data_IF_396333395741
#
_entry.id   IF_396333395741
#
_cell.length_a   1.000
_cell.length_b   1.000
_cell.length_c   1.000
_cell.angle_alpha   90.00
_cell.angle_beta   90.00
_cell.angle_gamma   90.00
#
_symmetry.space_group_name_H-M   'P 1'
#
loop_
_entity.id
_entity.type
_entity.pdbx_description
1 polymer ?
#
# COMPACT_ATOMS: atom_id res chain seq x y z
N UNK A 1 6.06 -0.96 -19.39
CA UNK A 1 6.34 -1.67 -20.32
C UNK A 1 6.02 -3.22 -19.49
N UNK A 2 6.39 -3.84 -18.84
CA UNK A 2 6.37 -5.14 -18.73
C UNK A 2 5.29 -5.48 -18.05
N UNK A 3 4.50 -4.47 -16.85
CA UNK A 3 3.59 -4.20 -16.45
C UNK A 3 2.32 -5.05 -16.91
N UNK A 4 2.07 -4.21 -18.24
CA UNK A 4 0.78 -4.91 -19.30
C UNK A 4 1.22 -6.29 -19.95
N UNK A 5 2.24 -6.40 -19.97
CA UNK A 5 2.54 -7.59 -20.29
C UNK A 5 2.16 -8.69 -19.96
N UNK A 6 2.00 -8.85 -18.36
CA UNK A 6 1.90 -9.69 -17.62
C UNK A 6 0.40 -10.16 -17.59
N UNK A 7 -0.24 -8.93 -17.73
CA UNK A 7 -2.05 -9.25 -17.60
C UNK A 7 -2.63 -8.85 -18.53
N UNK A 8 -1.85 -8.28 -19.86
CA UNK A 8 -2.83 -8.46 -21.31
C UNK A 8 -3.49 -6.69 -21.05
N UNK A 9 -3.13 -6.28 -20.39
CA UNK A 9 -4.46 -4.91 -20.02
C UNK A 9 -3.83 -4.15 -18.82
N UNK A 10 -4.36 -3.19 -18.49
CA UNK A 10 -3.33 -1.97 -17.53
C UNK A 10 -4.65 -2.27 -16.20
N UNK A 11 -4.76 -2.72 -14.83
CA UNK A 11 -5.45 -3.17 -14.02
C UNK A 11 -6.12 -1.96 -13.22
N UNK A 12 -4.79 -0.96 -13.34
CA UNK A 12 -4.69 0.04 -12.39
C UNK A 12 -5.58 1.24 -13.58
N UNK A 13 -6.07 0.78 -14.59
CA UNK A 13 -7.17 1.54 -15.31
C UNK A 13 -8.08 0.98 -15.39
N UNK A 14 -8.44 -0.06 -15.36
CA UNK A 14 -9.75 -0.73 -15.56
C UNK A 14 -10.76 -1.15 -14.57
N UNK A 15 -9.73 -1.35 -13.21
CA UNK A 15 -10.39 -1.72 -12.15
C UNK A 15 -11.36 -0.57 -11.82
N UNK A 16 -11.03 0.99 -11.45
CA UNK A 16 -12.07 1.84 -11.37
C UNK A 16 -12.83 2.23 -12.20
N UNK A 17 -12.34 2.13 -12.89
CA UNK A 17 -14.01 2.19 -14.76
C UNK A 17 -14.64 1.27 -14.62
N UNK A 18 -14.28 -0.37 -14.05
CA UNK A 18 -15.72 -0.88 -14.03
C UNK A 18 -16.06 -0.99 -12.95
N UNK A 19 -15.52 -0.76 -12.04
CA UNK A 19 -16.73 -0.92 -10.42
C UNK A 19 -16.45 0.78 -9.48
N UNK A 20 -16.88 1.65 -10.68
CA UNK A 20 -17.31 3.06 -10.39
C UNK A 20 -18.21 3.53 -9.43
N UNK A 21 -19.15 2.49 -9.20
CA UNK A 21 -20.65 2.93 -8.11
C UNK A 21 -19.91 3.22 -6.72
N UNK A 22 -20.67 3.96 -5.95
CA UNK A 22 -20.45 4.97 -4.69
C UNK A 22 -20.08 3.91 -3.80
N UNK A 23 -20.65 2.64 -3.55
CA UNK A 23 -20.58 1.79 -2.11
C UNK A 23 -19.06 0.82 -2.45
N UNK A 24 -19.04 0.37 -3.58
CA UNK A 24 -17.44 -0.06 -3.62
C UNK A 24 -16.13 0.78 -4.14
N UNK A 25 -16.47 2.08 -4.36
CA UNK A 25 -15.65 3.33 -4.22
C UNK A 25 -15.24 3.52 -3.06
N UNK A 26 -16.14 3.74 -2.17
CA UNK A 26 -16.31 3.93 -0.55
C UNK A 26 -15.34 3.25 0.47
N UNK A 27 -15.81 1.63 -0.02
CA UNK A 27 -15.20 0.30 0.38
C UNK A 27 -13.43 0.67 0.30
N UNK A 28 -13.75 0.92 -1.08
CA UNK A 28 -12.09 1.34 -1.60
C UNK A 28 -10.93 2.10 -0.74
N UNK A 29 -11.74 3.37 -0.79
CA UNK A 29 -11.18 4.35 0.02
C UNK A 29 -11.28 4.31 1.29
N UNK A 30 -11.75 3.00 2.12
CA UNK A 30 -11.83 2.90 3.23
C UNK A 30 -10.72 1.85 3.91
N UNK A 31 -10.58 0.97 2.75
CA UNK A 31 -9.27 -0.01 2.73
C UNK A 31 -8.19 0.70 3.15
N UNK A 32 -8.07 1.79 2.21
CA UNK A 32 -6.57 2.57 1.63
C UNK A 32 -6.39 3.28 2.74
N UNK A 33 -7.61 3.97 3.68
CA UNK A 33 -7.28 5.11 5.01
C UNK A 33 -7.19 4.15 6.01
N UNK A 34 -7.30 2.75 5.94
CA UNK A 34 -7.34 1.91 7.33
C UNK A 34 -5.79 1.58 7.63
N UNK A 35 -4.89 2.19 6.45
CA UNK A 35 -3.39 1.93 6.52
C UNK A 35 -2.73 2.32 7.70
N UNK A 36 -2.56 3.21 8.28
CA UNK A 36 -1.98 3.79 9.36
C UNK A 36 -3.11 3.41 10.87
N UNK A 37 -4.41 3.12 10.72
CA UNK A 37 -5.16 3.11 11.49
C UNK A 37 -4.81 1.04 11.99
N UNK A 38 -4.65 0.37 10.78
CA UNK A 38 -4.17 -0.69 11.24
C UNK A 38 -2.67 -0.87 12.21
N UNK A 39 -1.98 -0.27 11.78
CA UNK A 39 -0.58 -0.10 12.05
C UNK A 39 -0.46 0.25 13.77
N UNK A 40 -1.82 1.45 14.26
CA UNK A 40 -2.01 2.13 15.50
C UNK A 40 -2.25 0.70 16.09
N UNK A 41 -3.07 0.05 15.62
CA UNK A 41 -4.33 -0.97 16.45
C UNK A 41 -3.62 -2.02 16.82
N UNK A 42 -2.35 -2.79 15.76
CA UNK A 42 -1.25 -3.82 16.44
C UNK A 42 -0.62 -3.60 17.01
N UNK A 43 0.01 -2.28 17.10
CA UNK A 43 0.70 -1.21 18.06
C UNK A 43 0.17 -1.57 19.40
N UNK A 44 -1.30 -0.50 19.56
CA UNK A 44 -1.51 -0.65 20.77
C UNK A 44 -1.95 -1.86 21.57
N UNK A 45 -2.73 -3.15 20.62
CA UNK A 45 -2.60 -4.07 21.37
C UNK A 45 -1.61 -4.88 21.38
N UNK A 46 -0.39 -4.99 21.08
CA UNK A 46 0.32 -5.03 21.46
C UNK A 46 1.35 -4.63 23.17
N UNK A 47 0.76 -3.35 22.87
CA UNK A 47 1.64 -2.45 24.37
C UNK A 47 0.82 -2.45 25.35
N UNK A 48 -1.14 -3.17 25.13
CA UNK A 48 -1.71 -3.04 26.42
C UNK A 48 -2.12 -4.66 26.73
N UNK A 49 -1.95 -5.43 25.93
CA UNK A 49 -2.33 -6.70 26.00
C UNK A 49 -1.11 -8.35 25.60
N UNK A 50 -0.01 -7.08 24.74
CA UNK A 50 1.46 -8.21 25.34
C UNK A 50 2.44 -7.76 25.57
N UNK A 51 2.73 -6.63 26.21
CA UNK A 51 3.97 -5.56 26.56
C UNK A 51 4.67 -6.75 26.35
N UNK A 52 5.34 -7.96 27.20
CA UNK A 52 6.35 -8.58 26.94
C UNK A 52 7.28 -8.81 25.51
N UNK A 53 6.21 -8.28 24.81
CA UNK A 53 6.18 -8.36 22.88
C UNK A 53 6.70 -7.50 22.39
N UNK A 54 5.82 -6.14 22.99
CA UNK A 54 5.79 -4.50 22.58
C UNK A 54 6.81 -4.03 21.72
N UNK A 55 8.27 -4.20 22.23
CA UNK A 55 9.74 -3.88 21.83
C UNK A 55 10.02 -4.53 20.48
N UNK A 56 9.97 -5.73 20.96
CA UNK A 56 9.80 -6.70 19.54
C UNK A 56 9.04 -6.32 18.25
N UNK A 57 7.65 -6.30 18.79
CA UNK A 57 6.84 -6.52 17.33
C UNK A 57 6.69 -4.73 17.36
N UNK A 58 6.78 -4.15 17.80
CA UNK A 58 7.10 -2.79 17.63
C UNK A 58 8.36 -2.35 16.41
N UNK A 59 9.65 -3.51 17.07
CA UNK A 59 11.14 -3.20 16.12
C UNK A 59 10.50 -3.48 14.86
N UNK A 60 9.97 -4.87 15.00
CA UNK A 60 9.63 -5.16 13.30
C UNK A 60 8.61 -4.92 12.35
N UNK A 61 7.51 -3.48 13.04
CA UNK A 61 6.70 -3.08 11.96
C UNK A 61 7.56 -1.65 11.74
N UNK A 62 8.91 -1.05 12.50
CA UNK A 62 8.92 0.11 12.10
C UNK A 62 10.39 -0.26 10.83
N UNK A 63 10.90 -1.57 11.80
CA UNK A 63 12.39 -1.63 10.46
C UNK A 63 11.94 -1.88 9.40
N UNK A 64 10.75 -3.01 9.27
CA UNK A 64 9.86 -3.09 7.84
C UNK A 64 9.43 -1.99 7.03
N UNK A 65 8.90 -0.80 7.61
CA UNK A 65 8.73 0.52 6.77
C UNK A 65 9.94 1.45 6.58
N UNK A 66 10.45 1.29 7.31
CA UNK A 66 12.44 1.96 7.01
C UNK A 66 13.14 1.16 5.65
N UNK A 67 12.88 -0.13 5.52
CA UNK A 67 13.07 -0.90 4.61
C UNK A 67 12.75 -0.71 3.63
N UNK A 68 11.50 -0.04 3.44
CA UNK A 68 10.59 0.21 2.26
C UNK A 68 10.64 1.77 1.60
N UNK A 69 10.93 2.77 2.78
CA UNK A 69 11.93 3.55 2.17
C UNK A 69 13.35 3.52 1.56
N UNK A 70 14.06 2.77 1.89
CA UNK A 70 15.48 2.28 1.57
C UNK A 70 15.16 2.10 -0.16
N UNK A 71 14.52 1.06 0.09
CA UNK A 71 13.95 0.20 -1.59
C UNK A 71 13.77 1.23 -2.21
N UNK A 72 12.50 2.51 -1.94
CA UNK A 72 12.44 3.65 -2.47
C UNK A 72 13.47 4.48 -3.19
N UNK A 73 14.21 4.47 -2.38
CA UNK A 73 15.62 5.16 -2.90
C UNK A 73 16.04 4.80 -3.69
N UNK A 74 16.82 3.37 -3.78
CA UNK A 74 17.60 2.75 -4.62
C UNK A 74 16.58 2.14 -5.83
N UNK A 75 15.66 2.22 -6.02
CA UNK A 75 14.45 1.38 -6.55
C UNK A 75 13.63 2.42 -6.82
N UNK A 76 13.85 3.62 -7.64
CA UNK A 76 12.50 4.68 -7.73
C UNK A 76 11.87 4.52 -8.69
N UNK A 77 10.25 3.96 -8.60
CA UNK A 77 9.28 3.71 -9.42
C UNK A 77 8.02 4.78 -9.50
N UNK A 78 7.64 5.20 -10.33
CA UNK A 78 6.70 5.88 -10.53
C UNK A 78 5.06 5.37 -10.29
N UNK A 79 4.28 5.50 -9.40
CA UNK A 79 3.00 5.46 -9.02
C UNK A 79 2.54 5.12 -10.44
N UNK A 80 1.13 4.44 -11.08
CA UNK A 80 0.15 4.98 -11.78
C UNK A 80 -0.45 6.31 -11.81
N UNK A 81 -0.99 6.85 -10.75
CA UNK A 81 -1.42 8.18 -10.28
C UNK A 81 -0.76 9.21 -11.00
N UNK A 82 0.68 9.41 -10.66
CA UNK A 82 1.51 10.32 -10.92
C UNK A 82 2.32 10.30 -12.73
N UNK A 83 2.24 8.88 -13.15
CA UNK A 83 2.62 7.99 -14.01
C UNK A 83 2.04 8.55 -15.37
N UNK A 84 0.74 8.14 -14.76
CA UNK A 84 -0.43 8.48 -15.91
C UNK A 84 -0.68 10.05 -15.86
N UNK A 85 -0.56 11.06 -14.76
CA UNK A 85 -0.93 11.96 -15.07
C UNK A 85 0.80 12.93 -16.34
N UNK A 86 1.94 12.22 -15.48
CA UNK A 86 2.62 12.88 -16.78
C UNK A 86 2.74 12.22 -18.04
N UNK A 87 2.10 11.21 -18.83
CA UNK A 87 1.66 10.79 -19.76
C UNK A 87 0.72 10.64 -20.38
N UNK A 88 -0.32 11.21 -19.97
CA UNK A 88 -1.80 11.31 -20.29
C UNK A 88 -2.66 9.63 -20.31
N UNK A 89 -4.30 9.82 -19.96
CA UNK A 89 -4.97 8.32 -19.82
C UNK A 89 -4.84 7.84 -20.99
N UNK A 90 -5.33 9.07 -22.23
CA UNK A 90 -5.24 8.02 -23.63
C UNK A 90 -4.21 6.91 -23.87
N UNK A 91 -2.59 7.72 -24.08
CA UNK A 91 -2.00 7.07 -24.21
C UNK A 91 -1.77 5.77 -23.37
N UNK A 92 -1.91 6.25 -22.02
CA UNK A 92 -1.96 5.04 -21.50
C UNK A 92 -2.81 3.68 -22.08
N UNK A 93 -4.07 3.85 -22.26
CA UNK A 93 -4.86 2.89 -22.87
C UNK A 93 -4.57 2.67 -23.97
N UNK A 94 -4.34 3.63 -25.04
CA UNK A 94 -3.48 2.76 -26.23
C UNK A 94 -2.22 1.77 -26.05
N UNK A 95 -1.42 2.05 -24.79
CA UNK A 95 -0.20 0.85 -24.91
C UNK A 95 1.02 2.05 -24.87
N UNK A 96 0.97 3.12 -24.69
CA UNK A 96 1.88 4.31 -25.29
C UNK A 96 2.82 4.05 -23.68
N UNK A 97 3.89 4.08 -23.20
CA UNK A 97 4.94 3.87 -22.06
C UNK A 97 5.69 4.45 -22.21
N UNK A 98 6.01 5.94 -22.53
CA UNK A 98 7.30 6.80 -22.69
C UNK A 98 8.10 7.06 -21.22
N UNK A 99 9.60 6.76 -21.62
CA UNK A 99 10.89 6.90 -20.46
C UNK A 99 10.17 8.57 -20.25
N UNK A 100 9.83 8.61 -18.73
CA UNK A 100 9.74 10.32 -18.58
C UNK A 100 11.16 11.11 -17.41
N UNK A 101 11.95 10.15 -17.68
CA UNK A 101 13.39 10.90 -17.34
C UNK A 101 13.26 11.46 -15.97
N UNK A 102 13.95 12.73 -15.58
CA UNK A 102 13.98 13.35 -14.65
C UNK A 102 12.63 14.13 -14.21
N UNK A 103 11.65 13.85 -14.57
CA UNK A 103 10.31 14.57 -14.70
C UNK A 103 9.71 15.08 -13.11
N UNK A 104 9.93 13.73 -12.81
CA UNK A 104 8.93 14.01 -10.89
C UNK A 104 10.03 14.47 -9.82
N UNK A 105 11.62 14.97 -10.84
CA UNK A 105 12.20 15.90 -9.74
C UNK A 105 11.36 17.36 -9.70
N UNK A 106 10.58 17.70 -10.31
CA UNK A 106 10.10 19.23 -10.73
C UNK A 106 8.71 19.16 -10.66
N UNK A 107 7.83 17.74 -10.97
CA UNK A 107 6.45 17.70 -10.84
C UNK A 107 6.08 17.02 -9.81
N UNK A 108 5.53 17.00 -9.38
CA UNK A 108 4.66 16.01 -8.05
C UNK A 108 3.28 16.04 -7.73
N UNK A 109 2.36 16.46 -8.82
CA UNK A 109 0.93 16.09 -8.72
C UNK A 109 0.76 14.96 -9.48
N UNK A 110 -0.22 14.27 -8.43
CA UNK A 110 -0.97 13.24 -9.07
C UNK A 110 -2.25 13.09 -9.59
N UNK A 111 -2.87 12.30 -10.05
CA UNK A 111 -4.39 12.18 -10.42
C UNK A 111 -5.66 12.12 -9.52
N UNK A 112 -6.59 12.72 -9.22
CA UNK A 112 -7.73 12.71 -8.50
C UNK A 112 -7.80 10.93 -8.29
N UNK A 113 -8.53 10.79 -7.25
CA UNK A 113 -8.54 8.91 -6.77
C UNK A 113 -9.93 8.83 -8.08
N UNK A 114 -9.79 7.87 -8.53
CA UNK A 114 -11.14 7.53 -9.25
C UNK A 114 -12.05 7.16 -8.77
N UNK A 115 -13.15 7.19 -9.38
CA UNK A 115 -14.53 6.25 -8.67
C UNK A 115 -15.69 7.93 -8.28
N UNK A 116 -16.53 7.28 -7.33
CA UNK A 116 -17.38 8.37 -6.14
C UNK A 116 -16.11 9.05 -6.03
N UNK A 117 -16.45 10.22 -5.33
CA UNK A 117 -15.92 11.50 -5.30
C UNK A 117 -16.06 12.49 -3.80
N UNK A 118 -17.90 12.10 -3.83
CA UNK A 118 -18.49 12.80 -3.15
C UNK A 118 -18.63 11.72 -1.49
N UNK A 119 -17.10 11.04 -0.63
CA UNK A 119 -16.99 10.41 -0.17
C UNK A 119 -16.43 10.21 0.88
N UNK A 120 -16.68 9.91 2.39
CA UNK A 120 -16.48 10.36 2.92
C UNK A 120 -14.94 9.83 3.43
N UNK A 121 -15.07 8.64 2.49
CA UNK A 121 -13.43 7.84 2.77
C UNK A 121 -12.55 8.45 1.54
N UNK A 122 -13.59 9.04 0.39
CA UNK A 122 -12.71 9.93 -0.76
C UNK A 122 -12.22 11.13 -0.21
N UNK A 123 -12.74 11.80 0.55
CA UNK A 123 -11.33 12.83 1.28
C UNK A 123 -10.71 12.25 2.12
N UNK A 124 -10.68 11.36 3.11
CA UNK A 124 -9.16 10.91 3.79
C UNK A 124 -8.42 10.65 3.04
N UNK A 125 -8.33 9.80 2.19
CA UNK A 125 -7.55 9.40 1.24
C UNK A 125 -7.04 10.60 -0.19
N UNK A 126 -7.75 11.59 -0.52
CA UNK A 126 -6.93 12.94 -0.66
C UNK A 126 -6.35 13.44 0.11
N UNK A 127 -6.72 13.76 1.18
CA UNK A 127 -5.68 14.26 2.33
C UNK A 127 -4.76 13.57 2.39
N UNK A 128 -4.55 12.37 2.55
CA UNK A 128 -3.34 11.54 2.73
C UNK A 128 -2.21 11.71 1.60
N UNK A 129 -2.48 11.68 0.38
CA UNK A 129 -2.28 11.80 -0.93
C UNK A 129 -1.71 13.19 -1.01
N UNK A 130 -2.45 14.56 -0.52
CA UNK A 130 -2.02 15.77 -0.47
C UNK A 130 -0.55 16.02 0.53
N UNK A 131 -0.93 14.91 2.17
CA UNK A 131 -0.04 14.92 2.83
C UNK A 131 1.49 14.25 2.60
N UNK A 132 1.32 13.08 2.17
CA UNK A 132 2.54 12.18 2.00
C UNK A 132 2.84 11.36 0.50
N UNK A 133 1.96 11.09 0.18
CA UNK A 133 2.63 10.50 -1.18
C UNK A 133 3.46 10.96 -1.94
N UNK A 134 4.30 10.35 -2.54
CA UNK A 134 5.68 10.61 -3.65
C UNK A 134 5.51 9.83 -4.64
N UNK A 135 5.90 10.25 -5.41
CA UNK A 135 5.93 10.23 -7.19
C UNK A 135 7.00 8.57 -7.60
N UNK A 136 7.98 8.50 -7.08
CA UNK A 136 8.84 7.49 -6.84
C UNK A 136 8.51 6.34 -5.70
N UNK A 137 7.57 5.80 -4.95
CA UNK A 137 7.99 5.20 -4.45
C UNK A 137 6.60 3.95 -4.05
N UNK A 138 6.27 3.46 -5.60
CA UNK A 138 5.68 2.71 -5.97
C UNK A 138 5.69 1.34 -6.16
N UNK A 139 6.93 0.71 -6.13
CA UNK A 139 7.78 -0.82 -5.91
C UNK A 139 8.79 -0.87 -4.67
N UNK A 140 8.61 -2.32 -4.26
CA UNK A 140 7.08 -2.87 -3.98
C UNK A 140 5.93 -1.88 -2.94
N UNK A 141 4.84 -2.29 -3.23
CA UNK A 141 4.08 -1.26 -1.94
C UNK A 141 4.32 -1.54 -0.76
N UNK A 142 4.36 -0.09 -0.52
CA UNK A 142 4.89 -0.48 1.44
C UNK A 142 3.19 -0.66 1.94
N UNK A 143 2.05 0.06 1.27
CA UNK A 143 1.10 -0.45 2.01
C UNK A 143 0.52 -1.62 2.37
N UNK A 144 1.13 -2.57 1.22
CA UNK A 144 0.06 -3.56 1.10
C UNK A 144 1.58 -4.60 2.18
N UNK A 145 2.55 -4.32 1.84
CA UNK A 145 3.66 -4.85 2.93
C UNK A 145 3.82 -4.61 4.00
N UNK A 146 3.28 -3.69 5.11
CA UNK A 146 3.50 -3.43 5.93
C UNK A 146 2.14 -3.52 6.34
N UNK A 147 0.99 -3.52 6.12
CA UNK A 147 0.24 -4.44 6.31
C UNK A 147 -0.23 -5.61 6.34
N UNK A 148 0.96 -5.89 5.58
CA UNK A 148 1.05 -8.07 5.79
C UNK A 148 1.82 -8.50 7.16
N UNK A 149 2.44 -7.59 7.16
CA UNK A 149 3.28 -7.76 8.76
C UNK A 149 2.47 -7.20 9.35
N UNK A 150 1.55 -6.37 10.41
CA UNK A 150 0.68 -5.69 10.61
C UNK A 150 -0.73 -7.12 10.63
N UNK A 151 -0.74 -8.14 9.53
CA UNK A 151 -1.98 -9.38 9.57
C UNK A 151 -0.84 -10.71 10.42
N UNK A 152 0.09 -10.84 9.68
CA UNK A 152 1.29 -11.88 10.64
C UNK A 152 1.52 -11.41 11.88
N UNK A 153 2.10 -10.15 12.65
CA UNK A 153 1.82 -10.00 14.12
C UNK A 153 0.67 -9.73 14.39
N UNK A 154 -1.12 -9.95 13.97
CA UNK A 154 -1.76 -10.34 14.65
C UNK A 154 -2.21 -11.56 14.74
N UNK A 155 -1.68 -12.72 13.67
CA UNK A 155 -2.01 -14.20 13.64
C UNK A 155 -0.80 -14.83 14.98
N UNK A 156 0.35 -13.86 14.83
CA UNK A 156 1.18 -14.56 15.87
C UNK A 156 0.65 -14.22 17.17
N UNK A 157 0.46 -13.05 17.42
CA UNK A 157 -0.36 -13.12 18.62
C UNK A 157 -1.11 -14.29 19.53
N UNK A 158 -2.04 -14.61 18.36
CA UNK A 158 -2.72 -15.65 18.82
C UNK A 158 -3.90 -15.18 18.92
N UNK A 159 -4.85 -13.66 19.08
CA UNK A 159 -5.83 -13.19 18.88
C UNK A 159 -6.70 -13.22 17.65
N UNK A 160 -7.67 -14.30 17.71
CA UNK A 160 -8.43 -14.54 16.92
C UNK A 160 -9.45 -13.49 16.23
N UNK A 161 -10.08 -12.76 17.43
CA UNK A 161 -10.43 -11.60 17.43
C UNK A 161 -9.98 -10.23 16.23
N UNK A 162 -8.76 -9.90 17.04
CA UNK A 162 -7.86 -9.12 16.29
C UNK A 162 -7.69 -9.58 14.93
N UNK A 163 -7.30 -10.67 14.80
CA UNK A 163 -7.30 -11.08 13.08
C UNK A 163 -8.00 -10.96 12.48
N UNK A 164 -9.17 -11.16 12.45
CA UNK A 164 -10.54 -10.97 12.03
C UNK A 164 -11.21 -9.91 11.58
N UNK A 165 -10.93 -9.14 12.34
CA UNK A 165 -11.57 -7.77 12.51
C UNK A 165 -10.73 -6.97 11.62
N UNK A 166 -9.16 -7.37 11.87
CA UNK A 166 -8.36 -6.47 10.59
C UNK A 166 -8.62 -7.33 9.30
N UNK A 167 -8.96 -8.45 9.19
CA UNK A 167 -8.98 -9.13 7.83
C UNK A 167 -9.83 -8.56 6.94
N UNK A 168 -10.64 -7.89 6.83
CA UNK A 168 -11.23 -7.11 5.76
C UNK A 168 -11.11 -5.58 5.31
N UNK A 169 -10.14 -5.08 6.10
CA UNK A 169 -9.25 -3.93 6.43
C UNK A 169 -8.33 -4.06 5.14
N UNK A 170 -7.69 -5.11 5.90
CA UNK A 170 -6.46 -5.35 4.68
C UNK A 170 -7.16 -6.36 3.39
N UNK A 171 -7.93 -7.06 3.10
CA UNK A 171 -8.54 -7.65 1.81
C UNK A 171 -8.82 -6.30 1.45
N UNK A 172 -9.65 -5.18 1.73
CA UNK A 172 -10.14 -4.11 1.09
C UNK A 172 -8.61 -3.26 0.98
N UNK A 173 -7.82 -2.85 1.54
CA UNK A 173 -6.38 -2.19 1.21
C UNK A 173 -5.64 -2.59 0.01
N UNK A 174 -5.66 -3.73 0.14
CA UNK A 174 -4.60 -4.65 -1.11
C UNK A 174 -5.29 -4.44 -2.29
N UNK A 175 -6.66 -4.22 -2.27
CA UNK A 175 -7.53 -3.78 -4.03
C UNK A 175 -7.60 -2.72 -3.88
N UNK A 176 -7.73 -1.47 -2.78
CA UNK A 176 -7.37 -0.11 -3.33
C UNK A 176 -6.36 0.35 -3.32
N UNK A 177 -5.22 0.01 -3.60
CA UNK A 177 -3.79 0.39 -3.66
C UNK A 177 -3.95 0.67 -5.07
N UNK A 178 -4.39 -1.03 -6.12
CA UNK A 178 -4.58 -0.78 -7.49
C UNK A 178 -5.82 -0.20 -7.68
N UNK A 179 -6.84 0.63 -7.18
CA UNK A 179 -8.04 0.97 -7.61
C UNK A 179 -8.09 2.42 -7.28
N UNK A 180 -7.13 2.91 -6.48
CA UNK A 180 -7.00 4.18 -6.40
C UNK A 180 -5.92 4.94 -7.31
N UNK A 181 -5.30 4.18 -8.08
CA UNK A 181 -4.13 4.04 -8.50
C UNK A 181 -2.78 4.79 -8.09
N UNK A 182 -2.55 4.08 -7.06
CA UNK A 182 -1.49 4.30 -6.24
C UNK A 182 -0.50 3.29 -6.05
N UNK A 183 -0.65 1.93 -6.78
CA UNK A 183 -0.26 0.98 -7.24
C UNK A 183 -0.35 0.69 -8.32
N UNK A 184 0.57 -0.06 -9.10
CA UNK A 184 0.09 -1.43 -9.46
C UNK A 184 -0.13 -2.67 -9.47
N UNK A 185 -0.72 -3.73 -10.06
CA UNK A 185 -0.65 -4.88 -9.32
C UNK A 185 -0.13 -5.78 -9.17
N UNK A 186 0.91 -5.53 -9.62
CA UNK A 186 2.61 -6.19 -9.29
C UNK A 186 2.92 -5.39 -8.38
N UNK A 187 3.01 -4.34 -8.01
CA UNK A 187 3.61 -3.89 -6.83
C UNK A 187 2.85 -4.41 -5.44
N UNK A 188 1.97 -4.19 -5.47
CA UNK A 188 0.23 -4.91 -4.43
C UNK A 188 1.20 -6.55 -4.50
N UNK A 189 1.33 -7.69 -5.55
CA UNK A 189 1.84 -8.63 -5.21
C UNK A 189 3.24 -8.76 -4.66
N UNK A 190 4.24 -7.71 -5.37
CA UNK A 190 5.48 -7.52 -4.58
C UNK A 190 5.43 -7.58 -2.91
N UNK A 191 4.46 -6.44 -2.52
CA UNK A 191 4.04 -6.27 -1.17
C UNK A 191 3.74 -7.11 -0.69
N UNK A 192 3.33 -7.56 -0.93
CA UNK A 192 2.74 -9.11 -0.23
C UNK A 192 3.59 -10.15 0.00
N UNK A 193 4.32 -10.34 -0.55
CA UNK A 193 5.79 -11.28 -0.61
C UNK A 193 6.77 -10.79 -0.29
N UNK A 194 7.31 -9.24 0.32
CA UNK A 194 8.25 -8.85 0.43
C UNK A 194 7.88 -8.32 2.12
N UNK A 195 6.52 -8.01 2.24
CA UNK A 195 6.13 -7.63 3.86
C UNK A 195 5.77 -8.97 4.62
N UNK A 196 5.96 -10.54 3.74
CA UNK A 196 6.02 -11.98 4.57
C UNK A 196 7.15 -12.28 4.67
N UNK A 197 7.97 -11.89 3.88
CA UNK A 197 9.46 -12.12 3.99
C UNK A 197 10.36 -11.33 5.02
N UNK A 198 10.33 -10.07 5.23
CA UNK A 198 10.39 -8.66 6.30
C UNK A 198 9.92 -9.77 7.41
N UNK A 199 8.71 -10.24 7.45
CA UNK A 199 8.52 -10.27 8.65
C UNK A 199 8.90 -11.86 9.49
N UNK A 200 9.26 -12.58 8.77
CA UNK A 200 10.10 -13.63 8.99
C UNK A 200 11.01 -13.84 9.54
N UNK A 201 11.80 -12.95 8.37
CA UNK A 201 13.35 -12.57 8.91
C UNK A 201 13.43 -11.73 9.72
N UNK A 202 12.86 -10.85 10.40
CA UNK A 202 12.72 -9.36 11.20
C UNK A 202 13.07 -10.58 12.70
N UNK A 203 11.62 -11.22 12.88
CA UNK A 203 11.27 -12.27 13.72
C UNK A 203 12.44 -13.41 14.14
N UNK A 204 13.18 -13.22 12.97
CA UNK A 204 14.16 -14.58 13.24
C UNK A 204 15.57 -13.74 13.97
N UNK A 205 15.58 -12.59 13.11
CA UNK A 205 16.68 -11.77 13.94
C UNK A 205 17.08 -11.41 14.99
N UNK A 206 15.31 -10.80 15.55
CA UNK A 206 14.88 -10.86 17.09
C UNK A 206 14.54 -11.73 17.62
N UNK A 207 14.86 -13.18 17.64
CA UNK A 207 14.53 -14.44 18.33
C UNK A 207 15.58 -14.54 19.98
N UNK A 208 16.88 -13.74 19.72
CA UNK A 208 17.99 -13.35 20.37
C UNK A 208 18.12 -12.75 21.60
N UNK A 209 16.63 -11.45 21.19
CA UNK A 209 17.30 -9.88 21.83
C UNK A 209 16.29 -10.57 23.02
N UNK A 210 16.33 -10.66 24.31
CA UNK A 210 15.89 -10.66 25.75
C UNK A 210 15.42 -8.97 26.01
N UNK A 211 14.43 -8.43 25.38
CA UNK A 211 13.31 -7.75 26.08
C UNK A 211 13.22 -7.78 27.30
#
# INVERSE_FOLDING_TARGET
MYKRQVFGFQPALTFASTFSWAPISELMSMGYAAYYPMIGLVAFYYFFARYKEFERASFVLLASFFIYYIVFIFVPVAGPTFYFKAVGLENIANGFFPAVGTYFNTHQECLPTPGYVDGFFYDLVEQAKAAGERPTAAFPSSHVGVSTVCMWLAYHSGNRRLLLFLAPFYFFLCLATVYIQAHYAIDAIAGLITGTALYFALMYATKGLKC
#
